data_IF_804200145271
#
_entry.id   IF_804200145271
#
_cell.length_a   1.000
_cell.length_b   1.000
_cell.length_c   1.000
_cell.angle_alpha   90.00
_cell.angle_beta   90.00
_cell.angle_gamma   90.00
#
_symmetry.space_group_name_H-M   'P 1'
#
loop_
_entity.id
_entity.type
_entity.pdbx_description
1 polymer ?
#
# COMPACT_ATOMS: atom_id res chain seq x y z
N UNK A 1 39.07 44.44 2.73
CA UNK A 1 40.23 44.63 3.68
C UNK A 1 40.14 42.97 3.52
N UNK A 2 41.21 42.45 3.07
CA UNK A 2 41.55 40.96 2.44
C UNK A 2 41.57 40.53 4.26
N UNK A 3 41.51 38.90 4.21
CA UNK A 3 42.49 38.11 5.13
C UNK A 3 42.20 36.70 4.91
N UNK A 4 43.20 36.42 4.28
CA UNK A 4 43.70 35.20 3.52
C UNK A 4 43.75 34.07 5.34
N UNK A 5 43.62 33.40 5.13
CA UNK A 5 44.26 32.04 6.54
C UNK A 5 44.19 31.11 5.24
N UNK A 6 45.83 30.20 5.46
CA UNK A 6 46.63 29.39 4.91
C UNK A 6 46.25 28.31 5.20
N UNK A 7 45.99 26.83 4.64
CA UNK A 7 46.69 25.56 4.85
C UNK A 7 47.28 24.61 4.91
N UNK A 8 47.76 24.57 5.92
CA UNK A 8 49.57 23.78 6.11
C UNK A 8 49.14 22.20 5.61
N UNK A 9 49.86 21.36 4.70
CA UNK A 9 49.78 20.15 4.03
C UNK A 9 51.19 19.81 5.11
N UNK A 10 50.95 18.64 6.03
CA UNK A 10 51.91 17.95 6.35
C UNK A 10 52.12 15.84 5.55
N UNK A 11 53.60 15.98 5.11
CA UNK A 11 53.98 15.05 4.58
C UNK A 11 54.78 13.95 5.85
N UNK A 12 54.00 12.88 6.18
CA UNK A 12 55.36 12.22 6.82
C UNK A 12 55.41 10.40 5.90
N UNK A 13 56.77 10.83 5.84
CA UNK A 13 57.39 9.36 4.85
C UNK A 13 58.25 8.93 5.91
N UNK A 14 58.30 7.66 6.04
CA UNK A 14 58.57 6.88 7.24
C UNK A 14 59.55 5.57 5.95
N UNK A 15 60.24 5.78 6.40
CA UNK A 15 61.37 4.78 6.09
C UNK A 15 61.12 3.32 6.91
N UNK A 16 61.07 2.26 5.93
CA UNK A 16 61.16 1.00 5.97
C UNK A 16 62.32 0.42 6.18
N UNK A 17 63.08 -0.11 7.15
CA UNK A 17 64.52 -0.98 7.05
C UNK A 17 64.03 -2.15 7.14
N UNK A 18 64.58 -2.75 5.96
CA UNK A 18 64.30 -4.58 6.34
C UNK A 18 65.49 -5.43 7.33
N UNK A 19 64.89 -5.91 7.97
CA UNK A 19 65.54 -7.05 8.33
C UNK A 19 64.84 -8.56 8.05
N UNK A 20 65.55 -9.18 8.09
CA UNK A 20 64.92 -10.71 7.26
C UNK A 20 64.57 -11.25 8.79
N UNK A 21 63.82 -12.29 8.36
CA UNK A 21 63.33 -13.77 9.38
C UNK A 21 63.27 -14.39 8.13
N UNK A 22 64.30 -15.70 8.65
CA UNK A 22 64.30 -17.37 7.90
C UNK A 22 63.00 -17.83 8.26
N UNK A 23 61.75 -18.28 8.12
CA UNK A 23 60.65 -18.89 8.49
C UNK A 23 60.78 -20.43 7.85
N UNK A 24 60.48 -21.52 8.39
CA UNK A 24 60.73 -22.92 8.43
C UNK A 24 59.96 -23.76 7.49
N UNK A 25 60.51 -24.09 6.55
CA UNK A 25 59.25 -24.89 5.54
C UNK A 25 57.93 -25.83 5.98
N UNK A 26 56.71 -25.35 5.98
CA UNK A 26 55.74 -25.95 6.20
C UNK A 26 54.99 -26.60 4.94
N UNK A 27 55.14 -28.13 5.21
CA UNK A 27 54.95 -29.03 4.00
C UNK A 27 53.18 -28.32 3.92
N UNK A 28 52.78 -28.53 2.47
CA UNK A 28 51.18 -28.37 1.92
C UNK A 28 50.77 -29.47 1.56
N UNK A 29 49.94 -29.96 2.56
CA UNK A 29 49.33 -30.99 2.52
C UNK A 29 48.17 -30.80 1.80
N UNK A 30 47.57 -31.66 0.65
CA UNK A 30 46.49 -30.99 0.17
C UNK A 30 45.49 -30.92 0.18
N UNK A 31 44.74 -29.57 0.33
CA UNK A 31 43.19 -29.69 0.37
C UNK A 31 41.82 -30.78 0.13
N UNK A 32 40.76 -31.21 0.81
CA UNK A 32 40.04 -31.46 0.82
C UNK A 32 39.26 -31.43 -0.52
N UNK A 33 38.47 -31.86 -1.35
CA UNK A 33 38.27 -31.45 -2.42
C UNK A 33 36.30 -30.75 -1.96
N UNK A 34 36.45 -29.94 -2.37
CA UNK A 34 35.14 -29.44 -1.97
C UNK A 34 34.13 -30.06 -2.46
N UNK A 35 33.34 -30.29 -1.93
CA UNK A 35 32.01 -30.80 -2.17
C UNK A 35 30.62 -29.84 -2.01
N UNK A 36 30.49 -29.88 -3.17
CA UNK A 36 30.15 -28.86 -3.45
C UNK A 36 28.69 -28.90 -3.41
N UNK A 37 28.09 -28.98 -2.41
CA UNK A 37 26.99 -29.37 -1.65
C UNK A 37 25.87 -27.67 -2.50
N UNK A 38 25.15 -28.07 -3.21
CA UNK A 38 23.93 -26.77 -3.49
C UNK A 38 23.36 -27.09 -2.47
N UNK A 39 23.68 -26.10 -1.64
CA UNK A 39 22.33 -26.19 -0.41
C UNK A 39 21.10 -24.67 -1.07
N UNK A 40 20.18 -25.76 -1.56
CA UNK A 40 19.54 -24.52 -1.71
C UNK A 40 18.75 -23.88 -1.00
N UNK A 41 18.53 -22.74 -0.83
CA UNK A 41 18.53 -21.82 0.35
C UNK A 41 17.04 -21.93 0.43
N UNK A 42 16.52 -22.44 1.96
CA UNK A 42 15.18 -22.45 2.12
C UNK A 42 14.52 -21.69 1.76
N UNK A 43 13.25 -21.85 0.66
CA UNK A 43 12.05 -21.24 -0.07
C UNK A 43 11.91 -20.92 1.55
N UNK A 44 11.74 -19.32 1.54
CA UNK A 44 11.31 -18.17 1.98
C UNK A 44 9.91 -18.66 2.44
N UNK A 45 9.14 -18.93 3.51
CA UNK A 45 7.80 -19.53 3.49
C UNK A 45 7.22 -18.25 3.11
N UNK A 46 5.79 -17.93 2.41
CA UNK A 46 5.01 -17.00 1.95
C UNK A 46 4.17 -16.79 2.94
N UNK A 47 3.88 -15.27 2.94
CA UNK A 47 3.23 -14.65 4.27
C UNK A 47 1.28 -15.05 3.65
N UNK A 48 0.40 -15.29 4.42
CA UNK A 48 -1.01 -15.54 3.79
C UNK A 48 -1.46 -14.12 3.96
N UNK A 49 -2.16 -13.99 2.58
CA UNK A 49 -2.82 -12.51 2.73
C UNK A 49 -4.02 -12.67 1.91
N UNK A 50 -4.89 -11.60 2.42
CA UNK A 50 -6.40 -11.12 1.93
C UNK A 50 -6.59 -10.10 1.20
N UNK A 51 -6.80 -9.89 0.24
CA UNK A 51 -6.82 -8.53 -0.48
C UNK A 51 -8.92 -8.23 -0.57
N UNK A 52 -8.93 -6.74 -0.17
CA UNK A 52 -10.11 -6.11 0.22
C UNK A 52 -10.34 -4.86 -0.79
N UNK A 53 -10.40 -4.78 -2.53
CA UNK A 53 -10.42 -3.66 -3.08
C UNK A 53 -11.80 -3.17 -3.98
N UNK A 54 -11.33 -1.83 -3.81
CA UNK A 54 -12.54 -1.16 -4.83
C UNK A 54 -11.84 -0.39 -6.14
N UNK A 55 -11.77 -1.85 -6.87
CA UNK A 55 -10.81 -1.98 -8.16
C UNK A 55 -11.79 -1.44 -9.22
N UNK A 56 -10.76 -0.75 -9.83
CA UNK A 56 -11.43 0.91 -10.62
C UNK A 56 -10.22 0.81 -11.89
N UNK A 57 -8.74 1.10 -12.01
CA UNK A 57 -7.91 0.95 -13.23
C UNK A 57 -8.47 2.01 -14.78
N UNK A 58 -8.63 3.01 -14.32
CA UNK A 58 -8.49 4.00 -15.28
C UNK A 58 -9.57 3.61 -16.43
N UNK A 59 -10.85 3.25 -15.30
CA UNK A 59 -12.31 3.66 -16.28
C UNK A 59 -12.77 4.32 -16.32
N UNK A 60 -13.41 4.76 -17.38
CA UNK A 60 -14.18 6.25 -17.66
C UNK A 60 -15.34 6.02 -16.27
N UNK A 61 -15.51 7.44 -15.85
CA UNK A 61 -16.36 7.71 -14.37
C UNK A 61 -17.96 7.75 -15.49
N UNK A 62 -18.72 6.95 -14.60
CA UNK A 62 -20.58 7.04 -14.70
C UNK A 62 -21.44 8.68 -14.84
N UNK A 63 -20.71 9.23 -13.79
CA UNK A 63 -21.64 10.24 -13.44
C UNK A 63 -21.04 11.40 -13.59
N UNK A 64 -19.41 11.75 -13.83
CA UNK A 64 -18.76 13.09 -14.03
C UNK A 64 -18.14 12.67 -15.34
N UNK A 65 -17.55 13.73 -16.01
CA UNK A 65 -16.17 13.45 -17.05
C UNK A 65 -15.15 12.98 -16.19
N UNK A 66 -14.06 12.16 -17.41
CA UNK A 66 -12.94 11.81 -16.46
C UNK A 66 -12.64 9.96 -16.30
N UNK A 67 -11.89 10.25 -15.84
CA UNK A 67 -11.42 8.16 -15.20
C UNK A 67 -11.37 8.55 -13.85
N UNK A 68 -11.15 7.06 -13.54
CA UNK A 68 -11.12 6.81 -11.88
C UNK A 68 -9.59 6.67 -12.00
N UNK A 69 -9.22 6.56 -10.78
CA UNK A 69 -7.91 6.00 -10.41
C UNK A 69 -7.16 4.56 -11.02
N UNK A 70 -5.91 4.60 -10.60
CA UNK A 70 -5.50 3.39 -11.31
C UNK A 70 -4.53 2.81 -10.05
N UNK A 71 -4.82 3.03 -9.05
CA UNK A 71 -3.60 2.43 -7.78
C UNK A 71 -4.12 1.15 -7.00
N UNK A 72 -4.92 0.57 -7.12
CA UNK A 72 -5.60 -0.49 -6.54
C UNK A 72 -5.15 -1.54 -8.03
N UNK A 73 -4.94 -1.24 -8.88
CA UNK A 73 -4.50 -1.96 -10.20
C UNK A 73 -2.94 -2.38 -10.07
N UNK A 74 -2.25 -1.21 -9.66
CA UNK A 74 -0.48 -1.38 -9.08
C UNK A 74 -0.18 -1.97 -7.88
N UNK A 75 -1.67 -1.82 -6.85
CA UNK A 75 -1.16 -2.74 -5.77
C UNK A 75 -1.31 -4.02 -6.24
N UNK A 76 -2.47 -4.66 -6.18
CA UNK A 76 -2.74 -6.28 -6.32
C UNK A 76 -1.79 -6.64 -7.53
N UNK A 77 -1.43 -5.90 -8.61
CA UNK A 77 -0.15 -6.50 -9.93
C UNK A 77 0.94 -6.68 -9.07
N UNK A 78 1.53 -5.23 -8.07
CA UNK A 78 2.69 -5.80 -6.88
C UNK A 78 2.19 -6.88 -6.12
N UNK A 79 1.50 -7.50 -5.44
CA UNK A 79 1.06 -8.79 -4.75
C UNK A 79 0.91 -9.96 -5.52
N UNK A 80 0.24 -9.70 -6.92
CA UNK A 80 0.18 -11.32 -7.68
C UNK A 80 2.12 -11.63 -8.18
N UNK A 81 2.81 -10.19 -8.23
CA UNK A 81 4.29 -10.59 -8.62
C UNK A 81 4.88 -11.24 -7.66
N UNK A 82 4.76 -11.07 -6.39
CA UNK A 82 5.44 -10.87 -4.98
C UNK A 82 5.64 -12.86 -4.77
N UNK A 83 6.85 -12.86 -4.56
CA UNK A 83 7.37 -14.47 -3.99
C UNK A 83 7.59 -14.57 -2.72
N UNK A 84 6.95 -13.02 -1.70
CA UNK A 84 7.04 -13.00 -0.27
C UNK A 84 5.43 -13.26 0.63
N UNK A 85 4.62 -12.92 -0.13
CA UNK A 85 2.91 -13.50 0.02
C UNK A 85 2.84 -14.23 -0.93
N UNK A 86 1.46 -15.30 -0.02
CA UNK A 86 0.31 -15.68 -0.86
C UNK A 86 -1.10 -14.88 -0.27
N UNK A 87 -1.29 -15.15 -2.07
CA UNK A 87 -2.65 -14.46 -1.72
C UNK A 87 -3.82 -15.32 -1.64
N UNK A 88 -4.82 -15.79 -0.59
CA UNK A 88 -5.39 -16.76 -0.11
C UNK A 88 -6.90 -16.03 -1.18
N UNK A 89 -6.87 -15.23 -1.19
CA UNK A 89 -8.46 -14.52 -2.23
C UNK A 89 -8.34 -13.22 -2.25
N UNK A 90 -8.81 -12.82 -2.94
CA UNK A 90 -9.43 -11.17 -3.36
C UNK A 90 -10.74 -11.28 -2.88
N UNK A 91 -11.35 -10.28 -2.25
CA UNK A 91 -12.69 -9.66 -2.19
C UNK A 91 -12.88 -8.25 -3.01
N UNK A 92 -14.39 -7.45 -3.72
CA UNK A 92 -14.04 -6.75 -3.98
C UNK A 92 -15.22 -5.77 -3.00
N UNK A 93 -15.17 -4.31 -3.39
CA UNK A 93 -16.03 -3.15 -2.81
C UNK A 93 -16.32 -2.58 -3.39
N UNK A 94 -17.39 -2.00 -3.29
CA UNK A 94 -18.05 -0.58 -3.80
C UNK A 94 -16.68 0.27 -3.31
N UNK A 95 -16.75 1.78 -4.03
CA UNK A 95 -16.26 3.06 -4.17
C UNK A 95 -15.41 3.80 -5.12
N UNK A 96 -14.48 3.79 -6.01
CA UNK A 96 -13.75 4.15 -6.92
C UNK A 96 -14.48 3.60 -8.06
N UNK A 97 -15.29 2.57 -8.23
CA UNK A 97 -16.04 2.33 -9.16
C UNK A 97 -17.34 1.22 -8.53
N UNK A 98 -18.49 0.94 -9.37
CA UNK A 98 -19.34 0.17 -9.07
C UNK A 98 -19.07 -1.50 -8.80
N UNK A 99 -19.33 -2.18 -8.04
CA UNK A 99 -19.27 -3.13 -7.36
C UNK A 99 -19.16 -4.30 -8.24
N UNK A 100 -19.75 -4.30 -9.18
CA UNK A 100 -20.21 -5.61 -10.67
C UNK A 100 -18.70 -5.23 -11.14
N UNK A 101 -18.01 -3.35 -11.39
CA UNK A 101 -16.54 -3.60 -12.23
C UNK A 101 -15.94 -3.57 -11.46
N UNK A 102 -15.53 -3.45 -10.31
CA UNK A 102 -14.79 -3.87 -9.33
C UNK A 102 -14.39 -5.51 -9.32
N UNK A 103 -15.75 -5.86 -9.51
CA UNK A 103 -15.46 -7.45 -9.07
C UNK A 103 -14.81 -8.39 -10.76
N UNK A 104 -15.77 -7.66 -12.05
CA UNK A 104 -15.35 -7.84 -13.09
C UNK A 104 -13.60 -7.43 -13.40
N UNK A 105 -13.19 -6.51 -12.82
CA UNK A 105 -11.77 -5.98 -13.08
C UNK A 105 -11.13 -7.31 -12.12
N UNK A 106 -11.11 -7.63 -11.16
CA UNK A 106 -10.31 -8.73 -10.04
C UNK A 106 -10.31 -9.74 -11.10
N UNK A 107 -11.65 -10.55 -11.45
CA UNK A 107 -11.95 -11.53 -12.36
C UNK A 107 -10.78 -11.36 -13.68
N UNK A 108 -10.65 -10.55 -14.26
CA UNK A 108 -9.68 -10.39 -15.42
C UNK A 108 -8.37 -10.05 -14.77
N UNK A 109 -7.84 -9.24 -14.16
CA UNK A 109 -6.65 -9.40 -13.34
C UNK A 109 -6.12 -10.93 -12.73
N UNK A 110 -6.87 -11.40 -12.20
CA UNK A 110 -6.69 -12.84 -11.63
C UNK A 110 -6.31 -13.86 -12.92
N UNK A 111 -7.26 -13.80 -14.52
CA UNK A 111 -7.28 -14.96 -15.34
C UNK A 111 -5.94 -14.32 -15.93
N UNK A 112 -5.99 -13.07 -16.24
CA UNK A 112 -4.83 -12.57 -17.06
C UNK A 112 -3.38 -12.61 -16.59
N UNK A 113 -3.23 -12.09 -15.22
CA UNK A 113 -1.54 -12.32 -14.94
C UNK A 113 -1.45 -12.88 -13.68
N UNK A 114 -2.87 -13.55 -13.04
CA UNK A 114 -2.66 -14.92 -12.32
C UNK A 114 -2.56 -16.13 -12.27
N UNK A 115 -3.00 -16.27 -13.44
CA UNK A 115 -3.07 -17.84 -14.27
C UNK A 115 -5.02 -18.50 -13.56
N UNK A 116 -5.59 -17.47 -13.48
CA UNK A 116 -7.25 -18.14 -12.64
C UNK A 116 -6.68 -18.93 -11.39
N UNK A 117 -5.38 -18.40 -10.19
CA UNK A 117 -5.40 -19.32 -9.25
C UNK A 117 -5.71 -18.11 -7.98
N UNK A 118 -6.19 -17.44 -8.00
CA UNK A 118 -6.66 -16.52 -7.12
C UNK A 118 -7.99 -16.75 -6.99
N UNK A 119 -8.97 -16.92 -6.22
CA UNK A 119 -10.08 -16.65 -5.97
C UNK A 119 -10.31 -15.81 -5.48
N UNK A 120 -11.54 -15.29 -6.72
CA UNK A 120 -11.99 -13.34 -6.69
C UNK A 120 -13.49 -13.27 -5.88
N UNK A 121 -13.96 -12.76 -4.94
CA UNK A 121 -15.34 -12.96 -4.73
C UNK A 121 -16.08 -11.37 -4.69
N UNK A 122 -17.54 -11.74 -4.85
CA UNK A 122 -18.21 -10.22 -5.30
C UNK A 122 -18.24 -9.76 -3.70
N UNK A 123 -18.15 -8.60 -3.26
CA UNK A 123 -18.58 -8.36 -1.78
C UNK A 123 -19.80 -7.22 -1.73
N UNK A 124 -19.59 -6.18 -0.71
CA UNK A 124 -20.57 -5.15 -0.71
C UNK A 124 -20.70 -3.87 -1.62
N UNK A 125 -21.91 -3.62 -2.05
CA UNK A 125 -22.15 -2.65 -2.86
C UNK A 125 -22.74 -1.29 -1.98
N UNK A 126 -22.28 -1.30 -1.25
CA UNK A 126 -22.63 -0.05 -0.25
C UNK A 126 -22.05 0.01 0.68
N UNK A 127 -22.14 1.00 1.82
CA UNK A 127 -21.70 0.96 3.19
C UNK A 127 -22.69 0.19 3.80
N UNK A 128 -22.14 0.10 5.34
CA UNK A 128 -22.74 -0.56 6.41
C UNK A 128 -23.94 -0.32 6.68
N UNK A 129 -25.17 -0.84 6.90
CA UNK A 129 -26.16 -0.76 7.35
C UNK A 129 -26.55 -1.31 8.71
N UNK A 130 -26.45 0.06 9.43
CA UNK A 130 -26.43 -1.62 11.03
C UNK A 130 -27.96 -1.61 10.96
N UNK A 131 -28.68 -0.95 10.43
CA UNK A 131 -30.57 -1.56 10.91
C UNK A 131 -30.64 -2.94 10.27
N UNK A 132 -29.70 -2.85 8.85
CA UNK A 132 -30.32 -3.96 8.07
C UNK A 132 -28.93 -5.21 7.92
N UNK A 133 -28.27 -5.64 9.02
CA UNK A 133 -26.81 -6.24 8.51
C UNK A 133 -26.83 -7.06 7.62
N UNK A 134 -26.43 -7.43 6.45
CA UNK A 134 -26.52 -8.15 5.33
C UNK A 134 -25.18 -9.41 5.21
N UNK A 135 -24.74 -10.22 5.24
CA UNK A 135 -23.69 -10.81 4.11
C UNK A 135 -23.33 -11.06 3.07
N UNK A 136 -22.38 -11.14 2.55
CA UNK A 136 -22.08 -11.40 0.91
C UNK A 136 -21.23 -12.52 1.04
N UNK A 137 -21.00 -12.86 -0.52
CA UNK A 137 -19.63 -14.07 -1.08
C UNK A 137 -18.90 -13.87 -0.16
N UNK A 138 -17.98 -12.66 -0.08
CA UNK A 138 -16.76 -12.25 -0.23
C UNK A 138 -16.57 -12.12 1.83
N UNK A 139 -17.80 -11.84 2.57
CA UNK A 139 -17.68 -11.63 3.82
C UNK A 139 -17.69 -13.20 4.35
N UNK A 140 -18.74 -14.87 3.51
CA UNK A 140 -18.54 -15.89 3.80
C UNK A 140 -17.17 -16.26 3.38
N UNK A 141 -16.25 -16.07 2.17
CA UNK A 141 -15.03 -16.69 1.74
C UNK A 141 -14.27 -16.35 2.90
N UNK A 142 -14.20 -14.69 3.06
CA UNK A 142 -13.25 -14.82 4.16
C UNK A 142 -13.15 -14.95 5.59
N UNK A 143 -14.02 -15.31 5.82
CA UNK A 143 -14.69 -15.78 6.98
C UNK A 143 -13.74 -17.43 7.53
N UNK A 144 -14.74 -18.22 5.78
CA UNK A 144 -14.26 -19.55 5.89
C UNK A 144 -12.28 -19.53 5.73
N UNK A 145 -11.87 -18.67 5.25
CA UNK A 145 -10.39 -19.08 5.22
C UNK A 145 -9.69 -18.21 6.74
N UNK A 146 -9.88 -16.89 7.36
CA UNK A 146 -9.91 -16.74 8.37
C UNK A 146 -9.86 -17.85 9.32
N UNK A 147 -11.09 -19.06 9.45
CA UNK A 147 -11.29 -20.34 9.69
C UNK A 147 -10.16 -21.33 10.07
N UNK A 148 -9.61 -21.41 8.83
CA UNK A 148 -8.58 -22.14 8.33
C UNK A 148 -6.95 -21.98 9.12
N UNK A 149 -6.54 -20.36 9.34
CA UNK A 149 -5.28 -19.90 9.50
C UNK A 149 -5.70 -18.56 9.86
N UNK A 150 -4.66 -17.84 10.46
CA UNK A 150 -4.53 -16.37 10.71
C UNK A 150 -4.12 -15.66 9.48
N UNK A 151 -4.04 -14.35 9.07
CA UNK A 151 -3.77 -13.76 8.22
C UNK A 151 -3.95 -12.42 8.07
N UNK A 152 -3.02 -11.44 7.24
CA UNK A 152 -2.87 -10.33 7.53
C UNK A 152 -4.30 -10.02 6.11
N UNK A 153 -4.64 -8.91 6.39
CA UNK A 153 -5.87 -8.28 5.21
C UNK A 153 -5.28 -6.91 4.64
N UNK A 154 -5.23 -6.80 3.48
CA UNK A 154 -5.07 -5.10 2.50
C UNK A 154 -6.35 -4.88 2.55
N UNK A 155 -7.10 -3.93 3.23
CA UNK A 155 -7.80 -2.96 2.70
C UNK A 155 -7.51 -1.93 1.98
N UNK A 156 -7.43 -1.72 0.37
CA UNK A 156 -7.62 -0.80 -0.37
C UNK A 156 -8.68 0.09 -0.57
N UNK A 157 -10.09 -0.72 -0.37
CA UNK A 157 -11.19 0.35 -0.82
C UNK A 157 -11.81 0.70 0.54
N UNK A 158 -13.16 0.78 0.62
CA UNK A 158 -13.84 0.66 1.90
C UNK A 158 -13.97 -0.25 2.77
N UNK A 159 -13.89 -0.18 3.83
CA UNK A 159 -12.94 -1.37 4.56
C UNK A 159 -14.59 -2.28 5.07
N UNK A 160 -15.87 -2.08 4.23
CA UNK A 160 -16.95 -2.72 4.91
C UNK A 160 -17.68 -4.12 4.69
N UNK A 161 -16.47 -4.38 3.50
CA UNK A 161 -16.14 -6.46 4.01
C UNK A 161 -15.97 -6.81 5.48
N UNK A 162 -15.13 -6.05 5.55
CA UNK A 162 -14.34 -6.06 7.20
C UNK A 162 -15.10 -5.84 8.39
N UNK A 163 -15.62 -4.99 8.09
CA UNK A 163 -16.88 -4.44 8.76
C UNK A 163 -18.12 -5.67 9.37
N UNK A 164 -18.71 -5.65 8.19
CA UNK A 164 -19.92 -6.69 8.13
C UNK A 164 -19.03 -8.33 8.23
N UNK A 165 -18.11 -8.48 7.86
CA UNK A 165 -17.29 -9.56 8.98
C UNK A 165 -17.28 -9.81 10.31
N UNK A 166 -16.63 -8.38 11.27
CA UNK A 166 -16.91 -8.06 12.33
C UNK A 166 -18.10 -8.12 13.01
N UNK A 167 -18.92 -8.15 12.27
CA UNK A 167 -20.79 -7.56 12.64
C UNK A 167 -21.30 -9.29 12.92
N UNK A 168 -20.66 -9.81 11.73
CA UNK A 168 -20.94 -11.26 11.45
C UNK A 168 -20.67 -12.25 12.36
N UNK A 169 -19.03 -12.43 12.69
CA UNK A 169 -18.13 -13.24 13.18
C UNK A 169 -17.03 -12.58 13.83
N UNK A 170 -17.55 -11.58 15.06
CA UNK A 170 -16.60 -10.77 15.81
C UNK A 170 -15.25 -12.02 16.62
N UNK A 171 -15.44 -13.24 16.93
CA UNK A 171 -14.75 -13.94 17.57
C UNK A 171 -13.98 -14.18 16.12
N UNK A 172 -13.58 -14.48 14.76
CA UNK A 172 -12.67 -14.20 13.85
C UNK A 172 -11.70 -12.68 14.03
N UNK A 173 -12.31 -11.58 14.93
CA UNK A 173 -10.85 -10.69 14.64
C UNK A 173 -10.10 -11.19 15.68
N UNK A 174 -9.59 -12.10 16.11
CA UNK A 174 -8.37 -12.49 16.91
C UNK A 174 -7.19 -13.54 15.70
N UNK A 175 -8.08 -14.13 14.79
CA UNK A 175 -7.78 -14.64 13.36
C UNK A 175 -7.13 -13.35 12.77
N UNK A 176 -7.28 -12.50 12.41
CA UNK A 176 -7.08 -10.98 11.74
C UNK A 176 -5.76 -10.30 12.43
N UNK A 177 -4.52 -10.84 11.92
CA UNK A 177 -3.09 -10.45 12.27
C UNK A 177 -3.02 -8.89 12.07
N UNK A 178 -3.42 -8.10 11.24
CA UNK A 178 -3.40 -6.99 10.99
C UNK A 178 -3.95 -6.85 9.53
N UNK A 179 -5.16 -5.51 9.98
CA UNK A 179 -5.18 -4.80 8.68
C UNK A 179 -4.71 -3.48 8.49
N UNK A 180 -4.29 -3.64 6.99
CA UNK A 180 -3.34 -2.34 6.68
C UNK A 180 -4.69 -2.03 5.86
N UNK A 181 -4.56 -0.32 5.68
CA UNK A 181 -5.37 0.58 5.32
C UNK A 181 -4.76 1.92 4.57
N UNK A 182 -5.50 2.36 3.71
CA UNK A 182 -5.06 3.67 3.29
C UNK A 182 -6.58 4.66 3.76
N UNK A 183 -6.03 4.94 4.69
CA UNK A 183 -6.63 5.84 5.02
C UNK A 183 -6.15 6.90 6.27
N UNK A 184 -7.01 7.95 7.31
CA UNK A 184 -6.41 8.73 8.19
C UNK A 184 -5.38 10.09 8.16
N UNK A 185 -5.69 10.73 8.77
CA UNK A 185 -4.72 12.24 8.65
C UNK A 185 -3.81 12.53 10.14
N UNK A 186 -3.88 13.41 10.88
CA UNK A 186 -2.90 13.81 11.77
C UNK A 186 -3.69 14.88 12.45
N UNK A 187 -4.38 16.09 11.56
CA UNK A 187 -5.31 16.72 11.75
C UNK A 187 -6.20 16.74 11.44
N UNK A 188 -7.17 17.55 11.56
CA UNK A 188 -8.43 17.85 10.97
C UNK A 188 -8.15 19.07 9.81
N UNK A 189 -7.19 19.78 10.04
CA UNK A 189 -6.52 20.30 8.87
C UNK A 189 -5.92 20.11 8.03
N UNK A 190 -5.20 18.66 7.87
CA UNK A 190 -4.43 17.88 6.91
C UNK A 190 -5.35 17.47 5.61
N UNK A 191 -4.80 17.90 4.54
CA UNK A 191 -5.54 17.78 3.48
C UNK A 191 -4.97 17.25 2.51
N UNK A 192 -5.65 16.44 1.38
CA UNK A 192 -4.99 16.16 0.11
C UNK A 192 -5.38 17.02 -0.87
N UNK A 193 -4.58 17.76 -1.97
CA UNK A 193 -5.24 18.66 -3.05
C UNK A 193 -4.22 18.02 -4.26
N UNK A 194 -5.37 17.94 -5.40
CA UNK A 194 -4.23 17.36 -6.72
C UNK A 194 -4.05 18.58 -7.54
N UNK A 195 -3.00 18.46 -8.10
CA UNK A 195 -2.27 19.69 -8.56
C UNK A 195 -2.27 21.07 -7.77
N UNK A 196 -2.39 22.18 -8.68
CA UNK A 196 -2.73 23.71 -8.39
C UNK A 196 -3.72 24.24 -7.81
N UNK A 197 -5.13 23.63 -8.20
CA UNK A 197 -6.30 24.03 -8.23
C UNK A 197 -6.81 23.85 -6.41
N UNK A 198 -6.07 24.01 -5.58
CA UNK A 198 -6.73 23.80 -4.49
C UNK A 198 -7.91 22.98 -4.16
N UNK A 199 -8.39 22.08 -4.95
CA UNK A 199 -9.75 21.61 -4.92
C UNK A 199 -8.99 20.27 -3.83
N UNK A 200 -9.47 20.26 -2.31
CA UNK A 200 -9.31 19.02 -1.33
C UNK A 200 -10.27 17.76 -2.09
N UNK A 201 -8.97 16.65 -1.63
CA UNK A 201 -9.96 15.31 -1.75
C UNK A 201 -10.16 14.56 -1.06
N UNK A 202 -11.09 13.84 -0.98
CA UNK A 202 -11.68 13.09 0.32
C UNK A 202 -10.45 11.80 1.00
N UNK A 203 -10.67 11.92 2.08
CA UNK A 203 -10.14 10.62 2.70
C UNK A 203 -11.00 9.11 1.91
N UNK A 204 -10.93 9.15 0.92
CA UNK A 204 -12.58 8.18 0.32
C UNK A 204 -12.80 6.70 0.79
N UNK A 205 -12.07 5.99 1.23
CA UNK A 205 -12.21 4.84 2.20
C UNK A 205 -12.64 5.33 3.38
N UNK A 206 -12.57 6.11 4.37
CA UNK A 206 -12.64 6.49 5.50
C UNK A 206 -14.29 7.10 5.17
N UNK A 207 -14.23 8.03 4.67
CA UNK A 207 -15.89 8.55 3.84
C UNK A 207 -16.55 7.83 3.46
N UNK A 208 -16.45 6.59 2.82
CA UNK A 208 -17.22 6.39 2.46
C UNK A 208 -18.14 5.36 3.16
N UNK A 209 -17.09 4.51 4.17
CA UNK A 209 -17.52 3.27 5.16
C UNK A 209 -17.02 3.68 6.68
N UNK A 210 -17.51 4.61 7.39
CA UNK A 210 -16.43 5.18 8.43
C UNK A 210 -17.35 4.16 9.82
N UNK A 211 -18.01 3.28 9.36
CA UNK A 211 -18.69 2.80 10.41
C UNK A 211 -17.87 1.02 10.20
N UNK A 212 -17.08 0.70 9.58
CA UNK A 212 -16.13 -0.14 9.27
C UNK A 212 -14.90 -0.11 10.03
N UNK A 213 -14.14 0.96 10.23
CA UNK A 213 -13.19 1.50 11.31
C UNK A 213 -13.44 1.64 12.56
N UNK A 214 -14.69 1.67 12.90
CA UNK A 214 -15.43 2.20 14.51
C UNK A 214 -15.42 0.62 14.93
N UNK A 215 -16.02 -0.65 14.19
CA UNK A 215 -16.28 -2.05 13.93
C UNK A 215 -14.61 -2.45 14.53
N UNK A 216 -13.70 -1.80 13.49
CA UNK A 216 -12.20 -2.64 13.73
C UNK A 216 -12.11 -2.38 14.69
N UNK A 217 -11.51 -1.03 15.52
CA UNK A 217 -11.41 -1.14 16.55
C UNK A 217 -12.53 -1.15 18.30
N UNK A 218 -13.47 -1.39 18.13
CA UNK A 218 -14.42 -2.30 19.24
C UNK A 218 -14.08 -3.38 19.24
N UNK A 219 -13.57 -4.30 17.76
CA UNK A 219 -13.19 -5.50 18.02
C UNK A 219 -11.56 -5.80 18.33
N UNK A 220 -10.73 -4.85 18.49
CA UNK A 220 -9.63 -4.64 18.45
C UNK A 220 -8.42 -5.39 17.75
N UNK A 221 -9.33 -4.72 16.48
CA UNK A 221 -8.27 -5.83 15.19
C UNK A 221 -6.87 -5.20 15.07
N UNK A 222 -5.80 -5.42 14.86
CA UNK A 222 -4.67 -4.29 14.76
C UNK A 222 -4.36 -3.87 12.81
N UNK A 223 -4.55 -2.73 12.98
CA UNK A 223 -4.63 -1.69 12.34
C UNK A 223 -3.22 -0.92 12.03
N UNK A 224 -2.79 -1.05 11.15
CA UNK A 224 -1.29 -0.36 10.13
C UNK A 224 -2.28 0.79 9.08
N UNK A 225 -2.10 2.07 9.16
CA UNK A 225 -2.20 3.21 8.28
C UNK A 225 -1.47 3.24 7.85
N UNK A 226 -1.75 3.67 6.36
CA UNK A 226 -0.92 4.02 4.63
C UNK A 226 -1.84 5.16 4.21
N UNK A 227 -1.60 6.59 5.22
CA UNK A 227 -2.09 7.54 4.64
C UNK A 227 -1.97 8.57 3.50
N UNK A 228 -2.63 8.90 2.88
CA UNK A 228 -2.07 10.11 1.89
C UNK A 228 -0.95 11.08 2.41
N UNK A 229 -0.79 11.15 3.63
CA UNK A 229 0.66 11.66 3.95
C UNK A 229 1.66 10.80 3.33
N UNK A 230 2.08 9.84 3.29
CA UNK A 230 3.02 9.24 2.78
C UNK A 230 2.93 8.82 0.81
N UNK A 231 1.86 9.04 0.78
CA UNK A 231 1.23 8.40 -0.36
C UNK A 231 1.92 10.16 -1.29
N UNK A 232 1.42 11.07 -1.02
CA UNK A 232 1.98 12.70 -1.40
C UNK A 232 4.10 12.97 -1.55
N UNK A 233 4.16 11.55 -1.14
CA UNK A 233 5.90 11.23 -1.39
C UNK A 233 6.29 10.83 -2.46
N UNK A 234 5.59 10.17 -3.26
CA UNK A 234 5.68 9.17 -3.83
C UNK A 234 4.61 9.58 -5.23
N UNK A 235 5.35 9.64 -6.53
CA UNK A 235 4.38 10.48 -7.82
C UNK A 235 5.15 9.51 -9.20
N UNK A 236 3.94 8.80 -9.77
CA UNK A 236 4.26 8.33 -10.72
C UNK A 236 4.32 8.86 -12.10
N UNK A 237 4.98 9.15 -12.98
CA UNK A 237 5.60 9.96 -13.70
C UNK A 237 5.39 9.45 -15.19
N UNK A 238 5.20 10.27 -16.50
CA UNK A 238 5.10 9.97 -17.78
C UNK A 238 6.24 8.71 -18.22
N UNK A 239 7.75 8.81 -17.40
CA UNK A 239 9.31 8.51 -17.47
C UNK A 239 8.67 7.00 -16.98
N UNK A 240 8.00 7.01 -16.02
CA UNK A 240 7.79 5.63 -15.40
C UNK A 240 6.71 4.60 -15.86
N UNK A 241 5.70 5.41 -16.55
CA UNK A 241 4.75 4.67 -17.42
C UNK A 241 5.71 4.15 -18.82
N UNK A 242 6.68 4.65 -18.96
CA UNK A 242 7.26 3.95 -20.54
C UNK A 242 7.64 3.07 -19.91
N UNK A 243 8.76 2.79 -18.78
CA UNK A 243 9.32 1.93 -17.96
C UNK A 243 8.42 0.59 -17.84
N UNK A 244 7.00 1.00 -17.73
CA UNK A 244 6.13 -0.18 -17.17
C UNK A 244 5.53 -0.35 -18.79
N UNK A 245 5.65 -0.07 -19.83
CA UNK A 245 5.38 -0.44 -21.32
C UNK A 245 6.02 -1.42 -21.51
N UNK A 246 7.27 -1.31 -21.04
CA UNK A 246 8.53 -2.27 -21.53
C UNK A 246 8.85 -3.32 -20.80
N UNK A 247 7.70 -3.96 -20.12
CA UNK A 247 7.62 -4.66 -19.35
C UNK A 247 6.96 -6.02 -19.36
N UNK A 248 6.34 -6.96 -18.37
CA UNK A 248 5.49 -7.77 -18.80
C UNK A 248 3.85 -7.45 -19.04
N UNK A 249 2.90 -8.28 -19.45
CA UNK A 249 1.34 -7.76 -19.71
C UNK A 249 0.46 -7.22 -18.78
N UNK A 250 1.31 -7.36 -17.81
CA UNK A 250 0.54 -6.73 -16.67
C UNK A 250 1.32 -5.37 -16.52
N UNK A 251 2.45 -5.26 -16.41
CA UNK A 251 3.13 -3.68 -16.31
C UNK A 251 2.41 -2.79 -17.58
N UNK A 252 2.47 -3.88 -18.74
CA UNK A 252 1.70 -2.61 -20.08
C UNK A 252 0.56 -2.44 -19.74
N UNK A 253 -0.35 -3.23 -19.52
CA UNK A 253 -1.83 -3.32 -19.24
C UNK A 253 -1.96 -1.92 -18.02
N UNK A 254 -1.17 -1.84 -17.25
CA UNK A 254 -1.15 -0.63 -16.33
C UNK A 254 -0.97 0.68 -16.76
N UNK A 255 0.43 0.57 -17.60
CA UNK A 255 1.24 1.93 -18.45
C UNK A 255 -0.16 2.48 -19.25
N UNK A 256 -0.59 1.65 -20.12
CA UNK A 256 -1.41 1.77 -21.20
C UNK A 256 -3.16 2.29 -20.28
N UNK A 257 -3.44 1.76 -18.91
CA UNK A 257 -4.86 2.39 -18.31
C UNK A 257 -4.41 3.16 -17.47
N UNK A 258 -3.08 3.93 -17.17
CA UNK A 258 -2.48 4.98 -15.96
C UNK A 258 -2.63 6.39 -17.09
N UNK A 259 -2.26 6.24 -18.48
CA UNK A 259 -2.06 7.23 -19.73
C UNK A 259 -2.86 8.38 -19.44
N UNK A 260 -4.47 8.18 -19.50
CA UNK A 260 -5.64 8.71 -19.58
C UNK A 260 -5.74 9.41 -18.13
N UNK A 261 -5.81 8.90 -17.12
CA UNK A 261 -5.75 9.29 -15.67
C UNK A 261 -4.59 10.33 -15.36
N UNK A 262 -3.12 10.09 -15.56
CA UNK A 262 -2.29 11.09 -15.67
C UNK A 262 -2.49 11.76 -16.54
N UNK A 263 -2.86 11.68 -17.74
CA UNK A 263 -3.06 13.42 -18.50
C UNK A 263 -4.13 13.93 -17.20
N UNK A 264 -5.33 13.85 -17.11
CA UNK A 264 -5.86 14.09 -15.65
C UNK A 264 -5.10 15.07 -14.70
N UNK A 265 -4.29 14.51 -14.65
CA UNK A 265 -3.51 15.32 -12.96
C UNK A 265 -2.93 16.29 -13.41
N UNK A 266 -2.00 16.13 -14.90
CA UNK A 266 -1.58 16.73 -15.50
C UNK A 266 -2.22 18.49 -15.78
N UNK A 267 -3.89 17.78 -16.35
CA UNK A 267 -4.63 19.09 -16.88
C UNK A 267 -5.03 19.51 -15.49
N UNK A 268 -4.54 19.12 -14.32
CA UNK A 268 -5.00 20.21 -12.84
C UNK A 268 -3.52 20.32 -12.77
N UNK A 269 -2.40 20.79 -13.26
CA UNK A 269 -1.02 21.24 -12.68
C UNK A 269 -0.37 20.40 -12.38
N UNK A 270 -0.39 19.08 -11.87
CA UNK A 270 0.59 17.86 -11.22
C UNK A 270 1.43 17.53 -12.38
N UNK A 271 2.51 17.18 -12.40
CA UNK A 271 3.74 16.07 -12.96
C UNK A 271 3.71 15.05 -12.77
N UNK A 272 2.86 14.13 -12.14
CA UNK A 272 1.95 12.89 -12.15
C UNK A 272 0.96 12.77 -11.33
N UNK A 273 0.89 11.61 -10.82
CA UNK A 273 -0.02 11.14 -9.90
C UNK A 273 0.19 10.11 -8.57
N UNK A 274 -0.04 10.42 -7.44
CA UNK A 274 0.02 9.43 -6.13
C UNK A 274 -0.67 8.30 -6.43
N UNK A 275 -0.09 6.94 -6.49
CA UNK A 275 -0.17 6.01 -6.47
C UNK A 275 -0.42 5.42 -4.76
N UNK A 276 -1.73 5.84 -4.75
CA UNK A 276 -1.96 5.80 -2.88
C UNK A 276 -2.04 4.58 -2.63
N UNK A 277 -2.64 3.15 -3.00
CA UNK A 277 -2.48 1.90 -2.41
C UNK A 277 -1.31 1.07 -2.90
N UNK A 278 -0.55 2.14 -3.17
CA UNK A 278 0.88 0.98 -3.61
C UNK A 278 1.70 1.26 -2.08
N UNK A 279 1.65 2.05 -1.30
CA UNK A 279 2.20 1.54 -0.11
C UNK A 279 2.07 1.13 0.57
N UNK A 280 0.59 1.04 0.71
CA UNK A 280 0.25 -0.46 1.60
C UNK A 280 0.23 -1.49 0.94
N UNK A 281 0.13 -1.97 0.05
CA UNK A 281 0.72 -3.36 -0.32
C UNK A 281 2.78 -3.57 -1.00
N UNK A 282 2.88 -2.18 -0.61
CA UNK A 282 4.37 -2.57 -0.58
C UNK A 282 4.05 -3.16 0.60
N UNK A 283 3.80 -2.56 2.26
CA UNK A 283 4.10 -2.53 3.46
C UNK A 283 3.84 -3.89 3.33
N UNK A 284 2.65 -4.50 2.82
CA UNK A 284 2.71 -5.84 2.82
C UNK A 284 3.84 -7.02 2.90
N UNK A 285 4.86 -6.24 1.35
CA UNK A 285 5.39 -7.23 1.00
C UNK A 285 6.61 -7.07 1.81
N UNK A 286 7.38 -5.69 1.72
CA UNK A 286 8.80 -4.82 2.52
C UNK A 286 8.36 -4.08 3.77
N UNK A 287 8.22 -4.56 4.48
CA UNK A 287 7.49 -2.88 5.58
C UNK A 287 8.82 -2.10 5.95
N UNK A 288 9.74 -3.05 5.62
CA UNK A 288 11.28 -1.90 6.10
C UNK A 288 11.30 -1.12 5.13
N UNK A 289 10.64 -0.97 4.15
CA UNK A 289 10.96 -0.13 3.15
C UNK A 289 9.88 1.37 3.72
N UNK A 290 9.37 1.48 4.39
CA UNK A 290 8.15 2.03 5.20
C UNK A 290 8.23 2.59 6.47
N UNK A 291 8.45 3.57 6.74
CA UNK A 291 8.76 4.19 8.32
C UNK A 291 7.60 4.49 8.75
N UNK A 292 7.33 4.22 9.84
CA UNK A 292 5.95 3.94 10.45
C UNK A 292 6.45 4.47 11.98
N UNK A 293 5.28 4.97 12.59
CA UNK A 293 5.49 5.58 13.85
C UNK A 293 4.09 4.68 15.09
N UNK A 294 4.34 4.26 16.16
CA UNK A 294 2.85 3.91 16.92
C UNK A 294 1.85 5.50 17.25
N UNK A 295 0.58 5.51 16.84
CA UNK A 295 -0.15 6.35 17.39
C UNK A 295 -1.26 6.10 17.86
N UNK A 296 -2.46 6.95 17.90
CA UNK A 296 -3.87 6.95 18.78
C UNK A 296 -4.82 6.89 17.44
N UNK A 297 -5.58 6.61 16.82
CA UNK A 297 -6.61 6.73 16.04
C UNK A 297 -8.13 6.74 16.94
N UNK A 298 -8.63 7.82 16.58
CA UNK A 298 -10.18 7.91 17.00
C UNK A 298 -11.00 8.80 16.22
N UNK A 299 -12.30 8.49 16.07
CA UNK A 299 -13.55 8.85 15.00
C UNK A 299 -13.57 10.38 15.54
N UNK A 300 -13.11 11.83 15.13
CA UNK A 300 -13.69 12.96 15.12
C UNK A 300 -14.85 13.56 14.36
N UNK A 301 -15.50 14.53 14.77
CA UNK A 301 -16.71 15.59 14.00
C UNK A 301 -16.37 16.84 13.85
N UNK A 302 -16.00 16.89 12.34
CA UNK A 302 -15.08 18.53 12.27
C UNK A 302 -16.17 19.29 10.89
N UNK A 303 -15.54 20.49 10.71
CA UNK A 303 -16.35 20.80 9.28
C UNK A 303 -15.70 20.04 8.32
N UNK A 304 -16.63 19.57 7.31
CA UNK A 304 -16.23 19.31 5.82
C UNK A 304 -15.64 20.18 5.04
N UNK A 305 -14.26 19.71 4.81
CA UNK A 305 -13.34 20.69 4.25
C UNK A 305 -13.08 20.13 2.80
N UNK A 306 -13.76 19.48 2.48
CA UNK A 306 -13.98 18.93 0.93
C UNK A 306 -15.52 19.85 0.06
N UNK A 307 -16.04 20.15 1.07
CA UNK A 307 -17.37 21.59 0.72
C UNK A 307 -16.87 23.05 0.14
N UNK A 308 -16.51 23.31 -0.75
CA UNK A 308 -16.23 24.56 -1.03
C UNK A 308 -17.15 25.51 -1.33
N UNK A 309 -18.31 25.67 -0.93
CA UNK A 309 -19.54 26.79 -0.85
C UNK A 309 -19.65 27.07 0.43
N UNK A 310 -19.20 28.26 0.29
CA UNK A 310 -19.20 29.13 1.45
C UNK A 310 -20.17 29.52 2.15
N UNK A 311 -21.68 28.88 1.65
CA UNK A 311 -23.21 29.02 2.25
C UNK A 311 -23.23 28.00 2.86
N UNK A 312 -22.65 26.96 2.77
CA UNK A 312 -23.03 25.60 3.37
C UNK A 312 -21.90 25.13 4.31
N UNK A 313 -22.40 25.08 5.46
CA UNK A 313 -21.55 24.50 6.71
C UNK A 313 -21.88 23.23 6.98
N UNK A 314 -21.28 22.21 6.20
CA UNK A 314 -21.42 20.85 6.89
C UNK A 314 -20.61 20.33 7.71
N UNK A 315 -20.83 18.97 8.22
CA UNK A 315 -19.60 18.02 9.14
C UNK A 315 -19.47 16.97 8.65
N UNK A 316 -18.19 16.41 8.98
CA UNK A 316 -18.37 15.23 8.64
C UNK A 316 -17.69 14.45 9.88
N UNK A 317 -17.05 13.32 9.57
CA UNK A 317 -16.58 12.02 10.96
C UNK A 317 -14.91 12.09 10.01
N UNK A 318 -13.84 12.52 10.72
CA UNK A 318 -12.52 12.13 10.38
C UNK A 318 -11.53 11.07 11.05
N UNK A 319 -10.95 10.25 10.65
CA UNK A 319 -10.05 9.58 11.25
C UNK A 319 -8.46 9.98 11.70
N UNK A 320 -9.08 10.87 12.50
CA UNK A 320 -7.29 11.27 13.37
C UNK A 320 -6.60 10.38 14.18
N UNK A 321 -5.49 10.70 13.90
CA UNK A 321 -4.40 9.80 13.98
C UNK A 321 -3.05 10.26 14.82
N UNK A 322 -3.28 10.47 16.35
CA UNK A 322 -2.01 11.41 16.85
C UNK A 322 -1.71 10.70 18.22
N UNK A 323 -0.78 11.18 18.93
CA UNK A 323 -0.31 10.97 20.31
C UNK A 323 -1.27 11.44 21.62
N UNK A 324 -2.91 11.37 21.08
CA UNK A 324 -3.93 11.58 22.05
C UNK A 324 -4.50 10.15 22.89
N UNK A 325 -5.35 10.27 23.13
CA UNK A 325 -5.97 9.31 23.51
C UNK A 325 -6.94 8.49 22.28
N UNK A 326 -7.08 7.28 22.09
CA UNK A 326 -7.55 6.50 21.27
C UNK A 326 -7.23 5.16 20.96
N UNK A 327 -7.74 4.36 19.59
CA UNK A 327 -7.53 3.14 19.45
C UNK A 327 -6.09 2.94 18.68
N UNK A 328 -4.52 2.38 19.69
CA UNK A 328 -3.48 2.27 19.56
C UNK A 328 -3.43 1.59 18.09
N UNK A 329 -2.60 2.18 16.96
CA UNK A 329 -3.16 2.07 15.35
C UNK A 329 -0.77 2.50 14.83
N UNK A 330 -0.60 1.71 13.88
CA UNK A 330 0.71 1.73 13.34
C UNK A 330 0.57 3.00 11.74
N UNK A 331 1.35 3.68 12.39
CA UNK A 331 0.95 5.15 11.71
C UNK A 331 2.42 5.58 10.25
N UNK A 332 2.15 4.69 9.01
CA UNK A 332 2.94 4.97 7.71
C UNK A 332 3.36 6.57 7.66
N UNK A 333 4.37 7.10 7.53
CA UNK A 333 4.40 8.35 7.50
C UNK A 333 5.54 8.64 6.47
N UNK A 334 6.75 8.01 6.30
CA UNK A 334 7.34 8.15 5.24
C UNK A 334 8.27 7.38 4.81
N UNK A 335 9.25 7.09 4.08
CA UNK A 335 9.98 5.61 2.58
C UNK A 335 10.99 5.97 2.88
N UNK A 336 11.53 4.76 2.79
CA UNK A 336 13.27 4.60 2.46
C UNK A 336 13.39 5.96 1.62
N UNK A 337 14.63 6.16 0.99
CA UNK A 337 15.39 7.32 0.05
C UNK A 337 15.10 6.89 -1.46
N UNK A 338 15.56 5.28 -1.89
CA UNK A 338 15.17 4.59 -2.78
C UNK A 338 14.17 3.95 -2.84
N UNK A 339 13.00 4.08 -2.62
CA UNK A 339 11.53 3.62 -2.37
C UNK A 339 10.95 3.54 -3.93
N UNK A 340 10.83 5.24 -4.25
CA UNK A 340 10.40 5.20 -5.80
C UNK A 340 11.50 4.05 -6.73
N UNK A 341 12.54 4.01 -6.71
CA UNK A 341 13.20 3.17 -7.77
C UNK A 341 12.42 1.50 -7.24
N UNK A 342 12.72 1.30 -5.86
CA UNK A 342 12.34 0.08 -5.65
C UNK A 342 10.36 -0.28 -6.08
N UNK A 343 10.18 0.66 -5.95
CA UNK A 343 8.55 0.36 -6.48
C UNK A 343 8.60 0.14 -7.99
N UNK A 344 9.51 0.79 -9.12
CA UNK A 344 9.28 0.85 -9.98
C UNK A 344 9.81 -0.25 -10.90
N UNK A 345 10.75 -0.63 -10.04
CA UNK A 345 11.36 -2.24 -10.52
C UNK A 345 10.37 -3.32 -9.95
N UNK A 346 9.87 -2.73 -8.82
CA UNK A 346 8.92 -4.27 -8.72
C UNK A 346 7.63 -4.83 -9.59
N UNK A 347 7.52 -4.30 -10.49
CA UNK A 347 6.75 -4.29 -12.03
C UNK A 347 7.29 -4.73 -13.21
N UNK A 348 8.95 -4.73 -12.95
CA UNK A 348 9.57 -4.96 -14.19
C UNK A 348 9.91 -5.89 -13.74
N UNK A 349 9.42 -6.84 -13.11
CA UNK A 349 10.08 -8.27 -12.89
C UNK A 349 9.11 -9.38 -13.47
#
# INVERSE_FOLDING_TARGET
MMNFTLSILFFFSLLLSSTGLNFPDVEINPTPESSNTNRSEPKKEKKPIWIDADLAVGMKRYTRPGYSDVDDGYAVLQLMKSDRVEIIGISTVFGNTRIDDAYRIGKYMNEEFAGGKIPVYRGAGEAINLQSVQTNEAVEALAAALRKQKMRILAIGPATNIGLLLLRYPELSTQIEEVVLVAGRRKPTDYFAIGNQGNRAKDLNFDLDNDAFRLMFENKVPVTLCPFEISNLVWVKEKDLDVLANGDKGSQWLAENSRPWLAQWISQGADGFNPFDVLASHYMISPEDIISEPLNARLEIHLDDTIQDNDKVTFKQYLICDKGEGYPVKYCYNVVPDYHQRLITSFSK
#
